data_IF_745928345293
#
_entry.id   IF_745928345293
#
_cell.length_a   1.000
_cell.length_b   1.000
_cell.length_c   1.000
_cell.angle_alpha   90.00
_cell.angle_beta   90.00
_cell.angle_gamma   90.00
#
_symmetry.space_group_name_H-M   'P 1'
#
loop_
_entity.id
_entity.type
_entity.pdbx_description
1 polymer ?
#
# COMPACT_ATOMS: atom_id res chain seq x y z
N UNK A 1 -20.69 -19.80 19.00
CA UNK A 1 -19.85 -19.88 17.78
C UNK A 1 -19.15 -18.20 17.97
N UNK A 2 -17.32 -18.29 18.34
CA UNK A 2 -17.35 -16.58 18.10
C UNK A 2 -17.31 -16.46 16.56
N UNK A 3 -17.62 -15.75 16.36
CA UNK A 3 -17.81 -15.23 14.73
C UNK A 3 -16.32 -14.78 14.23
N UNK A 4 -16.05 -15.90 12.77
CA UNK A 4 -14.99 -16.06 12.06
C UNK A 4 -14.24 -14.36 11.87
N UNK A 5 -13.43 -13.59 11.99
CA UNK A 5 -13.01 -12.56 12.18
C UNK A 5 -11.56 -12.43 10.84
N UNK A 6 -11.96 -11.74 9.62
CA UNK A 6 -11.14 -11.85 8.70
C UNK A 6 -10.39 -10.61 8.33
N UNK A 7 -9.01 -10.52 7.80
CA UNK A 7 -8.93 -8.69 7.67
C UNK A 7 -9.13 -9.01 5.63
N UNK A 8 -9.43 -7.93 5.69
CA UNK A 8 -9.75 -7.52 4.44
C UNK A 8 -8.53 -6.31 4.16
N UNK A 9 -7.75 -6.54 3.07
CA UNK A 9 -6.71 -5.72 2.70
C UNK A 9 -6.43 -5.32 1.05
N UNK A 10 -5.54 -3.87 0.91
CA UNK A 10 -5.42 -3.80 -0.53
C UNK A 10 -4.50 -2.59 -0.54
N UNK A 11 -4.11 -2.79 -1.76
CA UNK A 11 -2.59 -2.49 -2.09
C UNK A 11 -3.00 -0.68 -2.45
N UNK A 12 -2.64 0.31 -1.86
CA UNK A 12 -3.20 1.73 -1.93
C UNK A 12 -1.87 2.77 -2.46
N UNK A 13 -2.35 4.08 -2.58
CA UNK A 13 -1.11 5.08 -2.90
C UNK A 13 -0.21 4.81 -4.04
N UNK A 14 -1.17 3.91 -5.42
CA UNK A 14 -0.25 3.90 -6.30
C UNK A 14 -0.97 4.45 -7.48
N UNK A 15 -1.43 5.54 -7.01
CA UNK A 15 -1.77 6.71 -8.40
C UNK A 15 -3.22 6.60 -9.08
N UNK A 16 -4.15 5.67 -8.61
CA UNK A 16 -5.34 5.58 -8.99
C UNK A 16 -5.97 6.55 -8.16
N UNK A 17 -6.23 6.69 -7.03
CA UNK A 17 -6.78 8.28 -6.50
C UNK A 17 -7.83 7.99 -5.62
N UNK A 18 -8.55 6.75 -5.93
CA UNK A 18 -9.89 6.25 -4.86
C UNK A 18 -9.74 5.32 -3.73
N UNK A 19 -8.77 5.65 -2.72
CA UNK A 19 -8.19 4.99 -1.63
C UNK A 19 -9.93 5.76 -0.72
N UNK A 20 -10.00 6.81 -0.67
CA UNK A 20 -10.75 7.54 -0.12
C UNK A 20 -12.51 6.51 -0.34
N UNK A 21 -12.53 5.70 -1.60
CA UNK A 21 -13.94 4.51 -1.68
C UNK A 21 -13.44 3.33 -1.28
N UNK A 22 -12.55 3.02 -1.09
CA UNK A 22 -11.94 1.43 -0.52
C UNK A 22 -11.45 1.74 0.81
N UNK A 23 -11.22 2.30 1.65
CA UNK A 23 -11.12 2.46 2.91
C UNK A 23 -12.45 2.17 4.13
N UNK A 24 -13.53 2.53 3.70
CA UNK A 24 -14.22 1.94 4.33
C UNK A 24 -15.07 0.63 4.14
N UNK A 25 -14.06 -0.42 3.42
CA UNK A 25 -14.59 -1.88 3.49
C UNK A 25 -12.88 -2.15 3.76
N UNK A 26 -11.88 -1.63 4.13
CA UNK A 26 -10.89 -2.58 4.30
C UNK A 26 -10.44 -2.28 6.01
N UNK A 27 -9.21 -3.54 6.03
CA UNK A 27 -9.38 -3.83 7.78
C UNK A 27 -7.71 -3.21 7.58
N UNK A 28 -7.02 -3.47 6.58
CA UNK A 28 -5.72 -2.93 6.25
C UNK A 28 -5.47 -2.60 4.97
N UNK A 29 -4.61 -1.62 5.02
CA UNK A 29 -4.07 -0.95 3.62
C UNK A 29 -2.40 -1.37 3.61
N UNK A 30 -2.27 -1.75 2.29
CA UNK A 30 -0.61 -1.62 2.46
C UNK A 30 0.08 -0.33 1.48
N UNK A 31 0.51 0.73 1.60
CA UNK A 31 1.18 1.88 0.66
C UNK A 31 2.15 1.67 0.71
N UNK A 32 2.36 1.94 -0.71
CA UNK A 32 3.79 2.20 -1.79
C UNK A 32 4.53 3.15 -1.27
N UNK A 33 5.73 2.68 -1.44
CA UNK A 33 7.05 3.27 -0.96
C UNK A 33 7.80 3.78 -1.60
N UNK A 34 7.39 4.11 -2.84
CA UNK A 34 7.94 4.86 -3.96
C UNK A 34 9.26 4.23 -4.75
N UNK A 35 8.97 2.49 -4.52
CA UNK A 35 9.72 2.00 -5.70
C UNK A 35 8.87 1.74 -6.85
N UNK A 36 8.01 0.85 -6.64
CA UNK A 36 7.07 0.64 -8.02
C UNK A 36 5.99 2.17 -8.20
N UNK A 37 5.91 2.78 -6.77
CA UNK A 37 4.76 3.52 -6.83
C UNK A 37 4.70 4.73 -5.81
N UNK A 38 4.03 5.98 -5.84
CA UNK A 38 3.87 6.68 -4.94
C UNK A 38 4.97 7.80 -4.49
N UNK A 39 4.73 8.31 -3.85
CA UNK A 39 5.54 9.45 -3.08
C UNK A 39 5.17 10.11 -1.88
N UNK A 40 5.89 11.43 -1.29
CA UNK A 40 5.14 11.82 0.02
C UNK A 40 4.23 11.86 -0.11
N UNK A 41 3.77 12.65 -0.71
CA UNK A 41 2.83 13.58 -1.15
C UNK A 41 1.30 12.61 -0.79
N UNK A 42 1.07 11.50 -1.85
CA UNK A 42 0.67 10.61 -1.95
C UNK A 42 0.65 8.92 -0.42
N UNK A 43 2.13 9.26 -0.10
CA UNK A 43 1.74 8.50 1.37
C UNK A 43 1.36 9.12 2.11
N UNK A 44 1.39 10.44 2.39
CA UNK A 44 0.83 11.08 3.48
C UNK A 44 -0.79 11.19 3.50
N UNK A 45 -1.27 11.20 2.05
CA UNK A 45 -2.15 11.40 1.90
C UNK A 45 -3.27 10.03 2.87
N UNK A 46 -2.55 8.98 2.08
CA UNK A 46 -3.09 7.97 2.37
C UNK A 46 -3.00 7.16 3.83
N UNK A 47 -1.89 7.16 4.65
CA UNK A 47 -1.94 7.40 6.07
C UNK A 47 -2.94 8.11 6.56
N UNK A 48 -3.46 9.33 5.98
CA UNK A 48 -4.41 10.00 6.88
C UNK A 48 -5.91 9.56 6.77
N UNK A 49 -5.99 9.09 5.38
CA UNK A 49 -7.08 8.65 5.28
C UNK A 49 -7.24 7.42 5.95
N UNK A 50 -6.38 6.13 5.90
CA UNK A 50 -6.17 5.60 6.61
C UNK A 50 -6.77 5.48 8.41
N UNK A 51 -5.73 6.34 8.89
CA UNK A 51 -6.51 6.79 10.31
C UNK A 51 -7.94 7.01 10.48
N UNK A 52 -8.22 8.27 9.61
CA UNK A 52 -9.77 8.60 9.72
C UNK A 52 -10.75 7.38 9.51
N UNK A 53 -10.51 6.52 8.67
CA UNK A 53 -11.21 5.56 8.88
C UNK A 53 -10.92 4.27 9.55
N UNK A 54 -10.14 4.22 10.59
CA UNK A 54 -9.27 3.29 11.67
C UNK A 54 -8.97 1.90 10.85
N UNK A 55 -8.44 2.06 9.44
CA UNK A 55 -7.62 0.97 8.59
C UNK A 55 -5.90 0.68 9.02
N UNK A 56 -5.82 -0.44 9.43
CA UNK A 56 -3.91 -0.68 9.72
C UNK A 56 -3.32 0.03 8.36
N UNK A 57 -2.59 0.29 9.24
CA UNK A 57 -1.63 0.44 7.63
C UNK A 57 -0.35 -0.55 7.76
N UNK A 58 -0.01 -1.11 6.25
CA UNK A 58 1.32 -1.84 6.18
C UNK A 58 2.19 -1.10 5.04
N UNK A 59 3.49 -1.40 5.07
CA UNK A 59 4.34 -0.85 4.25
C UNK A 59 4.15 -1.74 2.92
N UNK A 60 4.10 -0.99 1.51
CA UNK A 60 4.30 -1.76 0.46
C UNK A 60 5.15 -1.39 -0.33
N UNK A 61 6.64 -2.16 -0.13
CA UNK A 61 7.82 -2.26 -0.71
C UNK A 61 8.15 -2.97 -2.07
N UNK A 62 9.04 -2.47 -2.99
CA UNK A 62 8.78 -3.30 -4.15
C UNK A 62 10.53 -2.82 -4.70
N UNK A 63 10.59 -3.52 -5.81
CA UNK A 63 11.66 -3.27 -6.63
C UNK A 63 11.68 -1.33 -7.03
N UNK A 64 12.72 -0.63 -7.44
CA UNK A 64 12.88 0.34 -7.64
C UNK A 64 12.84 0.73 -9.16
N UNK A 65 11.16 0.43 -9.57
CA UNK A 65 11.52 0.17 -10.91
C UNK A 65 9.87 0.69 -11.24
N UNK A 66 9.94 1.85 -11.16
CA UNK A 66 8.30 2.88 -11.31
C UNK A 66 7.78 2.39 -12.75
N UNK A 67 8.47 2.15 -14.21
CA UNK A 67 8.59 2.01 -15.23
C UNK A 67 7.60 0.86 -15.48
N UNK A 68 8.14 -0.26 -14.57
CA UNK A 68 7.18 -1.59 -15.17
C UNK A 68 6.35 -1.71 -13.32
N UNK A 69 6.17 -0.88 -12.53
CA UNK A 69 5.31 -0.80 -11.62
C UNK A 69 6.08 -2.35 -10.46
N UNK A 70 7.24 -2.30 -10.23
CA UNK A 70 7.94 -3.13 -9.71
C UNK A 70 7.66 -4.50 -9.85
N UNK A 71 6.86 -4.95 -11.37
CA UNK A 71 6.38 -6.38 -11.95
C UNK A 71 7.38 -7.34 -12.53
N UNK A 72 8.77 -6.56 -12.75
CA UNK A 72 10.03 -7.17 -13.25
C UNK A 72 10.88 -7.56 -12.23
N UNK A 73 11.14 -8.29 -12.51
CA UNK A 73 12.35 -9.21 -11.50
C UNK A 73 14.00 -8.69 -11.63
N UNK A 74 13.79 -8.05 -10.69
CA UNK A 74 15.24 -7.01 -10.19
C UNK A 74 16.25 -8.12 -10.05
N UNK A 75 17.38 -8.54 -10.17
CA UNK A 75 18.83 -9.33 -9.56
C UNK A 75 18.95 -7.78 -8.43
N UNK A 76 19.42 -8.24 -7.05
CA UNK A 76 19.56 -7.32 -6.06
C UNK A 76 19.90 -8.28 -4.94
N UNK A 77 21.31 -7.69 -4.62
CA UNK A 77 22.16 -8.46 -3.33
C UNK A 77 21.09 -8.45 -2.35
N UNK A 78 21.69 -8.91 -1.09
CA UNK A 78 20.57 -9.23 0.48
C UNK A 78 21.14 -8.02 0.93
N UNK A 79 22.19 -7.05 0.81
CA UNK A 79 22.35 -5.57 1.35
C UNK A 79 21.17 -4.73 0.52
N UNK A 80 21.07 -4.83 -0.70
CA UNK A 80 20.07 -3.94 -1.30
C UNK A 80 18.84 -4.07 -1.53
N UNK A 81 18.24 -5.15 -0.77
CA UNK A 81 17.08 -5.58 -0.15
C UNK A 81 16.62 -4.95 1.35
#
# INVERSE_FOLDING_TARGET
MLPRKIDINADVGEGIGNEAELMPYLSSCNIACGGHAGDESTMLKVVQLAKDHRVKIGAHPSFPDEANFGREVMEMSAAEL
#
